data_IF_727546592552
#
_entry.id   IF_727546592552
#
_cell.length_a   1.000
_cell.length_b   1.000
_cell.length_c   1.000
_cell.angle_alpha   90.00
_cell.angle_beta   90.00
_cell.angle_gamma   90.00
#
_symmetry.space_group_name_H-M   'P 1'
#
loop_
_entity.id
_entity.type
_entity.pdbx_description
1 polymer ?
#
# COMPACT_ATOMS: atom_id res chain seq x y z
N UNK A 1 -1.81 54.42 9.45
CA UNK A 1 -1.97 53.16 10.39
C UNK A 1 -2.18 52.03 9.95
N UNK A 2 -0.74 51.04 9.82
CA UNK A 2 -0.25 50.06 9.15
C UNK A 2 -0.28 48.92 10.14
N UNK A 3 -1.04 47.75 10.22
CA UNK A 3 -1.32 46.75 10.99
C UNK A 3 -0.23 45.90 10.25
N UNK A 4 1.04 45.38 10.75
CA UNK A 4 2.37 44.44 10.72
C UNK A 4 1.15 42.85 10.98
N UNK A 5 0.98 42.54 10.29
CA UNK A 5 0.24 40.51 10.49
C UNK A 5 2.02 39.83 10.92
N UNK A 6 2.42 39.69 12.12
CA UNK A 6 3.47 38.76 12.31
C UNK A 6 2.49 37.08 12.43
N UNK A 7 3.52 36.57 11.31
CA UNK A 7 2.93 35.09 10.94
C UNK A 7 3.86 34.56 11.94
N UNK A 8 3.10 33.51 12.87
CA UNK A 8 3.70 32.54 13.61
C UNK A 8 4.18 31.90 13.03
N UNK A 9 5.69 31.72 12.90
CA UNK A 9 6.48 30.11 12.86
C UNK A 9 6.03 28.98 13.44
N UNK A 10 4.95 27.87 12.96
CA UNK A 10 4.95 26.73 13.27
C UNK A 10 5.98 25.65 13.60
N UNK A 11 6.20 25.86 14.65
CA UNK A 11 7.29 24.96 15.07
C UNK A 11 7.06 23.31 14.83
N UNK A 12 7.27 22.88 14.08
CA UNK A 12 7.70 21.43 13.33
C UNK A 12 8.56 20.87 14.28
N UNK A 13 8.17 20.23 15.41
CA UNK A 13 9.22 19.44 16.44
C UNK A 13 10.15 18.21 15.10
N UNK A 14 11.20 18.76 15.08
CA UNK A 14 12.18 17.75 14.41
C UNK A 14 12.80 16.88 14.77
N UNK A 15 12.21 15.95 14.63
CA UNK A 15 12.76 14.19 15.29
C UNK A 15 14.23 14.28 14.77
N UNK A 16 15.02 14.86 16.23
CA UNK A 16 16.55 14.75 16.36
C UNK A 16 17.13 13.62 15.46
N UNK A 17 17.65 14.43 14.21
CA UNK A 17 19.11 14.05 13.53
C UNK A 17 20.23 15.08 14.09
N UNK A 18 20.21 14.62 15.27
CA UNK A 18 21.95 15.16 16.27
C UNK A 18 22.89 14.01 17.08
N UNK A 19 22.49 12.64 16.34
CA UNK A 19 23.63 11.74 17.43
C UNK A 19 24.61 11.79 16.09
N UNK A 20 25.85 12.49 16.85
CA UNK A 20 27.41 12.79 16.20
C UNK A 20 27.78 10.57 16.73
N UNK A 21 27.24 10.20 15.52
CA UNK A 21 28.15 8.69 15.39
C UNK A 21 28.93 8.29 14.96
N UNK A 22 29.62 7.94 16.45
CA UNK A 22 31.25 7.84 16.63
C UNK A 22 31.32 6.04 15.41
N UNK A 23 32.38 6.36 14.52
CA UNK A 23 32.42 5.46 14.05
C UNK A 23 32.79 3.78 14.52
N UNK A 24 31.85 3.21 15.45
CA UNK A 24 31.23 1.89 16.12
C UNK A 24 30.64 0.91 15.46
N UNK A 25 30.99 0.41 14.29
CA UNK A 25 30.05 -0.18 13.88
C UNK A 25 29.45 -1.65 14.23
N UNK A 26 28.81 -1.63 15.16
CA UNK A 26 28.33 -2.95 15.71
C UNK A 26 26.75 -2.72 16.00
N UNK A 27 25.98 -3.63 14.84
CA UNK A 27 24.71 -4.09 15.58
C UNK A 27 23.54 -3.23 15.56
N UNK A 28 23.13 -2.34 15.25
CA UNK A 28 21.49 -2.19 14.87
C UNK A 28 21.40 -2.90 13.86
N UNK A 29 20.68 -3.72 14.28
CA UNK A 29 20.06 -5.17 13.34
C UNK A 29 19.52 -4.39 11.59
N UNK A 30 19.62 -4.29 11.02
CA UNK A 30 19.62 -4.51 9.85
C UNK A 30 18.68 -6.16 9.46
N UNK A 31 17.46 -5.96 10.07
CA UNK A 31 16.38 -6.51 9.94
C UNK A 31 16.21 -6.25 8.40
N UNK A 32 17.02 -7.28 7.03
CA UNK A 32 16.69 -7.52 5.80
C UNK A 32 15.32 -7.54 5.24
N UNK A 33 14.31 -6.77 5.62
CA UNK A 33 13.27 -6.97 5.75
C UNK A 33 13.22 -7.30 3.84
N UNK A 34 13.06 -8.66 4.01
CA UNK A 34 12.74 -9.14 2.39
C UNK A 34 11.46 -8.93 2.09
N UNK A 35 11.40 -8.00 1.64
CA UNK A 35 10.13 -7.30 0.87
C UNK A 35 9.55 -8.12 0.48
N UNK A 36 8.08 -8.36 0.99
CA UNK A 36 7.01 -9.39 0.52
C UNK A 36 7.09 -8.65 -1.22
N UNK A 37 6.73 -10.01 -2.01
CA UNK A 37 7.66 -9.72 -3.45
C UNK A 37 6.43 -8.65 -4.32
N UNK A 38 5.07 -8.73 -3.67
CA UNK A 38 3.65 -8.13 -3.96
C UNK A 38 3.83 -6.65 -2.99
N UNK A 39 4.72 -6.35 -2.44
CA UNK A 39 4.43 -4.54 -1.98
C UNK A 39 5.44 -3.85 -0.71
N UNK A 40 6.00 -2.98 -0.43
CA UNK A 40 6.87 -2.27 0.46
C UNK A 40 5.66 -1.95 1.27
N UNK A 41 5.46 -2.77 3.09
CA UNK A 41 4.77 -2.02 3.86
C UNK A 41 4.73 -0.33 4.24
N UNK A 42 6.41 -0.21 4.18
CA UNK A 42 6.43 1.76 5.31
C UNK A 42 5.53 2.19 3.60
N UNK A 43 6.02 2.35 2.06
CA UNK A 43 5.51 2.52 0.98
C UNK A 43 3.95 2.51 0.84
N UNK A 44 3.48 1.44 1.43
CA UNK A 44 1.83 1.43 1.29
C UNK A 44 0.94 2.20 2.49
N UNK A 45 2.02 2.02 3.67
CA UNK A 45 0.88 2.92 4.54
C UNK A 45 1.14 4.39 4.41
N UNK A 46 2.06 4.78 3.69
CA UNK A 46 2.15 6.21 3.28
C UNK A 46 1.59 6.62 1.83
N UNK A 47 0.57 5.62 1.27
CA UNK A 47 -0.09 6.28 0.12
C UNK A 47 -1.51 7.20 0.93
N UNK A 48 -1.83 8.14 0.34
CA UNK A 48 -2.65 9.24 1.02
C UNK A 48 -4.30 8.14 0.63
N UNK A 49 -4.77 8.37 1.46
CA UNK A 49 -6.49 7.88 2.58
C UNK A 49 -7.03 8.35 0.81
N UNK A 50 -7.34 9.15 0.26
CA UNK A 50 -8.20 9.04 -0.88
C UNK A 50 -7.77 8.53 -2.32
N UNK A 51 -6.40 8.59 -2.26
CA UNK A 51 -5.94 7.79 -3.27
C UNK A 51 -6.31 5.73 -3.09
N UNK A 52 -5.95 5.53 -2.06
CA UNK A 52 -6.13 4.35 -1.52
C UNK A 52 -7.87 3.93 -1.36
N UNK A 53 -8.98 5.13 -1.38
CA UNK A 53 -9.79 4.55 -1.52
C UNK A 53 -10.66 4.48 -2.88
N UNK A 54 -9.77 5.35 -3.58
CA UNK A 54 -10.13 5.65 -5.10
C UNK A 54 -9.81 4.04 -5.96
N UNK A 55 -8.02 3.62 -5.47
CA UNK A 55 -7.85 2.17 -5.98
C UNK A 55 -8.99 0.93 -4.87
N UNK A 56 -9.81 1.49 -4.07
CA UNK A 56 -10.59 -0.03 -3.18
C UNK A 56 -11.84 -0.02 -4.47
N UNK A 57 -12.55 1.44 -4.57
CA UNK A 57 -13.28 1.51 -5.95
C UNK A 57 -13.23 1.11 -7.14
N UNK A 58 -12.06 0.80 -7.53
CA UNK A 58 -11.60 0.30 -8.57
C UNK A 58 -11.52 -1.05 -8.67
N UNK A 59 -11.41 -1.59 -8.03
CA UNK A 59 -11.10 -3.25 -7.30
C UNK A 59 -12.17 -3.77 -6.83
N UNK A 60 -12.58 -2.87 -6.27
CA UNK A 60 -14.35 -3.52 -6.29
C UNK A 60 -15.53 -3.17 -6.56
N UNK A 61 -15.30 -2.48 -7.59
CA UNK A 61 -16.31 -2.50 -8.85
C UNK A 61 -17.70 -1.53 -7.94
N UNK A 62 -16.75 -0.43 -7.25
CA UNK A 62 -17.76 0.56 -6.21
C UNK A 62 -18.58 -0.21 -5.27
N UNK A 63 -18.41 -2.08 -5.03
CA UNK A 63 -19.20 -2.53 -3.86
C UNK A 63 -18.26 -2.15 -3.03
N UNK A 64 -18.27 -1.16 -2.14
CA UNK A 64 -17.75 -0.15 -0.97
C UNK A 64 -18.93 -0.72 0.04
N UNK A 65 -18.40 -2.02 0.57
CA UNK A 65 -19.63 -2.41 2.04
C UNK A 65 -19.12 -1.47 3.04
N UNK A 66 -19.86 -0.26 3.11
CA UNK A 66 -19.37 0.02 4.68
C UNK A 66 -19.52 0.19 6.34
N UNK A 67 -20.84 -1.45 5.47
CA UNK A 67 -21.55 -1.92 6.96
C UNK A 67 -23.23 -2.25 6.22
N UNK A 68 -23.15 -3.49 5.33
CA UNK A 68 -24.66 -4.36 5.26
C UNK A 68 -24.43 -5.15 4.34
N UNK A 69 -24.49 -6.55 5.01
CA UNK A 69 -24.96 -7.68 4.07
C UNK A 69 -26.65 -7.55 3.79
N UNK A 70 -26.61 -7.38 2.12
CA UNK A 70 -27.54 -8.07 1.55
C UNK A 70 -27.21 -8.61 0.67
N UNK A 71 -27.76 -10.29 1.22
CA UNK A 71 -27.59 -11.47 -0.39
C UNK A 71 -28.68 -11.13 -0.84
N UNK A 72 -28.40 -11.30 -2.05
CA UNK A 72 -29.57 -11.53 -3.12
C UNK A 72 -29.12 -12.06 -4.05
N UNK A 73 -28.64 -13.35 -4.31
CA UNK A 73 -27.77 -13.72 -5.53
C UNK A 73 -28.94 -13.88 -6.66
N UNK A 74 -28.32 -13.35 -7.87
CA UNK A 74 -29.69 -13.48 -9.22
C UNK A 74 -28.68 -14.08 -10.20
N UNK A 75 -29.03 -15.22 -10.58
CA UNK A 75 -28.39 -16.33 -11.30
C UNK A 75 -27.79 -15.51 -13.10
N UNK A 76 -28.39 -14.64 -13.04
CA UNK A 76 -27.46 -13.90 -14.10
C UNK A 76 -25.73 -12.80 -14.11
N UNK A 77 -25.44 -13.29 -12.74
CA UNK A 77 -24.69 -12.09 -12.05
C UNK A 77 -22.93 -12.88 -12.81
N UNK A 78 -22.91 -14.20 -12.75
CA UNK A 78 -21.55 -15.04 -13.05
C UNK A 78 -20.76 -14.51 -13.90
N UNK A 79 -21.37 -14.35 -15.12
CA UNK A 79 -20.76 -13.72 -16.14
C UNK A 79 -20.18 -12.18 -16.18
N UNK A 80 -21.00 -11.51 -15.73
CA UNK A 80 -20.45 -9.56 -15.07
C UNK A 80 -19.36 -10.21 -14.17
N UNK A 81 -19.24 -11.05 -13.68
CA UNK A 81 -18.54 -10.83 -12.32
C UNK A 81 -17.04 -10.84 -12.72
N UNK A 82 -16.90 -12.46 -13.87
CA UNK A 82 -15.36 -12.15 -14.14
C UNK A 82 -14.47 -11.29 -15.48
N UNK A 83 -15.56 -10.37 -16.30
CA UNK A 83 -15.55 -9.44 -17.14
C UNK A 83 -14.84 -7.89 -15.58
N UNK A 84 -15.66 -7.85 -14.27
CA UNK A 84 -15.19 -6.82 -13.25
C UNK A 84 -13.93 -7.35 -12.60
N UNK A 85 -14.02 -8.58 -12.74
CA UNK A 85 -12.65 -8.73 -12.21
C UNK A 85 -11.33 -8.73 -13.03
N UNK A 86 -11.35 -9.19 -14.49
CA UNK A 86 -10.31 -9.10 -15.16
C UNK A 86 -9.74 -7.45 -15.03
N UNK A 87 -10.87 -6.50 -15.00
CA UNK A 87 -10.64 -5.27 -15.06
C UNK A 87 -9.96 -4.78 -13.75
N UNK A 88 -10.22 -4.99 -12.47
CA UNK A 88 -9.50 -5.01 -11.52
C UNK A 88 -8.20 -5.41 -11.64
N UNK A 89 -7.92 -6.85 -12.46
CA UNK A 89 -6.61 -6.98 -12.44
C UNK A 89 -5.95 -6.87 -13.28
N UNK A 90 -5.98 -6.10 -14.21
CA UNK A 90 -5.53 -5.06 -15.42
C UNK A 90 -5.27 -3.91 -14.68
N UNK A 91 -6.04 -3.43 -13.03
CA UNK A 91 -5.46 -2.26 -12.55
C UNK A 91 -4.29 -2.66 -11.95
N UNK A 92 -4.61 -3.52 -11.72
CA UNK A 92 -2.96 -4.25 -10.76
C UNK A 92 -1.79 -4.83 -11.56
N UNK A 93 -2.12 -4.85 -12.65
CA UNK A 93 -0.89 -5.31 -13.53
C UNK A 93 -0.43 -4.35 -14.04
N UNK A 94 -1.20 -3.69 -15.27
CA UNK A 94 -1.17 -2.61 -15.96
C UNK A 94 -1.46 -1.35 -15.39
N UNK A 95 -1.83 -1.55 -14.59
CA UNK A 95 -2.53 0.06 -13.86
C UNK A 95 -1.02 0.25 -12.67
N UNK A 96 -1.87 1.41 -11.97
CA UNK A 96 -0.52 1.98 -11.28
C UNK A 96 -1.24 1.33 -9.73
N UNK A 97 -1.80 0.64 -9.39
CA UNK A 97 -2.16 -0.19 -8.03
C UNK A 97 -0.63 -0.95 -7.33
N UNK A 98 -0.29 -1.67 -8.15
CA UNK A 98 1.44 -2.21 -7.65
C UNK A 98 2.51 -0.80 -7.84
N UNK A 99 2.67 -0.05 -8.34
CA UNK A 99 3.69 1.08 -8.47
C UNK A 99 3.65 1.88 -6.85
N UNK A 100 2.00 2.07 -6.85
CA UNK A 100 1.72 2.99 -5.51
C UNK A 100 2.31 1.93 -4.39
N UNK A 101 2.17 0.60 -3.87
CA UNK A 101 2.17 -0.36 -2.90
C UNK A 101 3.85 -0.37 -3.18
N UNK A 102 5.12 0.03 -4.06
CA UNK A 102 5.73 -0.13 -3.94
C UNK A 102 6.82 1.46 -3.71
N UNK A 103 5.75 2.67 -3.76
CA UNK A 103 6.21 4.05 -3.27
C UNK A 103 6.89 3.82 -5.22
N UNK A 104 6.16 3.70 -6.11
CA UNK A 104 7.23 4.76 -7.31
C UNK A 104 6.13 5.97 -7.38
N UNK A 105 6.73 6.99 -6.86
CA UNK A 105 6.59 8.34 -6.99
C UNK A 105 5.85 8.73 -8.47
N UNK A 106 4.88 9.36 -8.73
CA UNK A 106 4.63 9.93 -10.36
C UNK A 106 5.73 11.27 -10.09
N UNK A 107 6.89 11.37 -9.88
CA UNK A 107 8.04 12.27 -9.68
C UNK A 107 7.53 13.33 -11.11
N UNK A 108 6.71 14.38 -11.02
CA UNK A 108 6.76 15.18 -12.32
C UNK A 108 8.02 15.24 -12.58
N UNK A 109 8.71 15.20 -13.91
CA UNK A 109 9.92 15.07 -14.66
C UNK A 109 10.55 15.41 -14.35
N UNK A 110 11.46 14.91 -13.34
CA UNK A 110 13.19 15.01 -13.30
C UNK A 110 13.79 14.50 -14.23
N UNK A 111 13.97 15.34 -14.83
CA UNK A 111 14.39 15.80 -16.83
C UNK A 111 15.61 14.71 -17.09
N UNK A 112 16.40 14.18 -15.73
CA UNK A 112 17.40 13.78 -16.08
C UNK A 112 18.41 12.50 -15.42
N UNK A 113 17.46 11.82 -14.96
CA UNK A 113 18.00 11.02 -14.67
C UNK A 113 17.54 9.45 -15.27
N UNK A 114 18.35 8.61 -16.16
CA UNK A 114 18.20 7.74 -16.77
C UNK A 114 18.41 6.31 -15.68
N UNK A 115 18.82 6.39 -14.67
CA UNK A 115 18.08 4.91 -13.62
C UNK A 115 16.63 5.09 -13.28
N UNK A 116 16.56 3.98 -13.81
CA UNK A 116 15.24 3.20 -12.45
C UNK A 116 15.32 3.02 -11.26
N UNK A 117 14.45 3.36 -10.51
CA UNK A 117 14.42 3.20 -9.27
C UNK A 117 14.57 1.70 -9.14
N UNK A 118 14.77 1.65 -7.79
CA UNK A 118 15.40 -0.19 -7.25
C UNK A 118 13.18 -0.34 -6.90
N UNK A 119 12.63 0.55 -6.31
CA UNK A 119 11.39 0.32 -6.39
C UNK A 119 10.38 0.34 -7.69
N UNK A 120 10.91 1.06 -8.98
CA UNK A 120 10.32 0.61 -10.21
C UNK A 120 10.87 -0.67 -10.54
N UNK A 121 11.76 -0.57 -10.21
CA UNK A 121 12.23 -3.04 -10.52
C UNK A 121 11.51 -3.57 -10.24
N UNK A 122 11.24 -3.52 -8.56
CA UNK A 122 10.38 -4.36 -7.80
C UNK A 122 9.31 -4.74 -8.64
N UNK A 123 8.14 -3.22 -8.53
CA UNK A 123 6.80 -2.86 -9.10
C UNK A 123 6.90 -3.88 -9.95
N UNK A 124 7.85 -3.80 -11.40
CA UNK A 124 7.73 -3.99 -12.80
C UNK A 124 7.81 -6.00 -12.18
N UNK A 125 8.80 -6.85 -11.54
CA UNK A 125 8.87 -7.65 -11.30
C UNK A 125 7.81 -8.42 -10.83
N UNK A 126 7.13 -8.19 -9.73
CA UNK A 126 6.07 -8.06 -8.92
C UNK A 126 4.78 -8.23 -10.52
N UNK A 127 4.47 -7.00 -11.19
CA UNK A 127 3.41 -7.15 -12.15
C UNK A 127 3.43 -8.62 -12.68
N UNK A 128 4.87 -8.75 -13.26
CA UNK A 128 5.47 -9.27 -14.05
C UNK A 128 4.90 -11.18 -13.85
N UNK A 129 5.37 -11.19 -12.52
CA UNK A 129 5.28 -12.41 -11.52
C UNK A 129 3.59 -13.00 -11.49
N UNK A 130 3.22 -11.77 -11.41
CA UNK A 130 1.31 -11.98 -11.10
C UNK A 130 1.02 -12.59 -12.38
N UNK A 131 1.02 -12.00 -13.30
CA UNK A 131 0.80 -12.13 -14.50
C UNK A 131 0.94 -13.22 -15.05
N UNK A 132 2.34 -13.42 -15.15
CA UNK A 132 2.92 -15.13 -15.26
C UNK A 132 1.86 -16.55 -14.34
N UNK A 133 1.67 -15.79 -13.58
CA UNK A 133 1.38 -17.05 -12.65
C UNK A 133 -0.65 -16.87 -12.73
N UNK A 134 -1.13 -15.93 -13.13
CA UNK A 134 -2.38 -16.16 -13.39
C UNK A 134 -2.92 -16.53 -14.61
N UNK A 135 -2.17 -16.72 -15.57
CA UNK A 135 -1.96 -17.27 -17.14
C UNK A 135 -2.39 -18.82 -16.85
N UNK A 136 -1.01 -19.38 -15.33
CA UNK A 136 -1.33 -20.95 -14.56
C UNK A 136 -2.82 -21.30 -14.30
N UNK A 137 -2.74 -20.01 -13.28
CA UNK A 137 -3.83 -20.20 -11.95
C UNK A 137 -4.70 -19.07 -12.05
N UNK A 138 -6.53 -19.56 -12.66
CA UNK A 138 -7.11 -18.30 -12.37
C UNK A 138 -7.48 -17.70 -11.23
N UNK A 139 -7.28 -18.63 -10.37
CA UNK A 139 -7.86 -18.47 -8.69
C UNK A 139 -6.71 -17.21 -8.14
N UNK A 140 -5.30 -16.86 -8.97
CA UNK A 140 -4.36 -16.11 -8.71
C UNK A 140 -4.83 -14.79 -8.79
N UNK A 141 -5.72 -14.20 -9.95
CA UNK A 141 -6.44 -13.39 -9.87
C UNK A 141 -7.33 -12.96 -9.35
N UNK A 142 -7.87 -13.62 -8.80
CA UNK A 142 -8.98 -13.41 -7.62
C UNK A 142 -8.03 -13.36 -6.12
N UNK A 143 -7.60 -14.18 -6.00
CA UNK A 143 -6.68 -13.22 -4.46
C UNK A 143 -5.98 -12.35 -4.54
N UNK A 144 -5.36 -11.96 -5.87
CA UNK A 144 -4.20 -10.65 -6.24
C UNK A 144 -5.10 -9.26 -5.99
N UNK A 145 -6.46 -9.74 -6.37
CA UNK A 145 -7.31 -8.99 -6.02
C UNK A 145 -8.19 -8.07 -4.58
N UNK A 146 -8.52 -9.63 -3.91
CA UNK A 146 -8.83 -9.84 -2.85
C UNK A 146 -7.70 -8.89 -1.94
N UNK A 147 -6.41 -9.38 -2.22
CA UNK A 147 -5.35 -9.25 -1.51
C UNK A 147 -5.06 -7.14 -1.34
N UNK A 148 -5.33 -6.74 -2.62
CA UNK A 148 -4.46 -5.51 -2.56
C UNK A 148 -6.39 -4.78 -2.15
N UNK A 149 -7.23 -5.17 -2.51
CA UNK A 149 -8.69 -4.65 -1.89
C UNK A 149 -8.60 -4.78 -0.08
N UNK A 150 -8.02 -5.52 0.20
CA UNK A 150 -7.71 -5.95 1.93
C UNK A 150 -6.61 -4.88 2.23
N UNK A 151 -5.79 -4.55 0.98
CA UNK A 151 -4.17 -4.27 1.61
C UNK A 151 -4.68 -2.39 1.79
N UNK A 152 -5.89 -2.00 0.99
CA UNK A 152 -6.21 -0.60 0.87
C UNK A 152 -7.04 -0.66 1.61
N UNK A 153 -7.80 -1.26 2.53
CA UNK A 153 -8.36 -1.36 3.98
C UNK A 153 -7.55 -0.98 4.91
N UNK A 154 -6.66 -1.89 5.22
CA UNK A 154 -5.44 -1.50 6.18
C UNK A 154 -4.93 0.01 6.11
N UNK A 155 -4.39 0.53 4.48
CA UNK A 155 -4.14 2.11 4.53
C UNK A 155 -5.05 3.14 4.77
N UNK A 156 -6.52 2.82 4.59
CA UNK A 156 -7.51 3.89 5.22
C UNK A 156 -7.98 3.55 6.52
N UNK A 157 -7.67 2.55 6.90
CA UNK A 157 -7.45 2.27 8.85
C UNK A 157 -6.52 3.16 9.46
N UNK A 158 -5.24 2.70 9.09
CA UNK A 158 -3.86 3.37 9.37
C UNK A 158 -4.31 4.80 9.28
N UNK A 159 -4.67 5.30 8.48
CA UNK A 159 -5.02 6.98 8.58
C UNK A 159 -5.67 7.33 9.36
N UNK A 160 -6.80 6.53 9.58
CA UNK A 160 -8.05 6.60 10.55
C UNK A 160 -7.14 6.63 11.91
N UNK A 161 -6.37 5.68 11.99
CA UNK A 161 -6.15 5.33 14.01
C UNK A 161 -5.02 6.37 14.29
N UNK A 162 -4.50 6.62 12.86
CA UNK A 162 -3.13 8.17 13.14
C UNK A 162 -3.55 9.00 13.28
N UNK A 163 -4.97 9.52 13.11
CA UNK A 163 -5.60 11.07 13.13
C UNK A 163 -6.31 11.19 14.41
N UNK A 164 -6.77 10.10 14.79
CA UNK A 164 -7.06 9.70 16.09
C UNK A 164 -6.21 9.64 17.62
N UNK A 165 -5.26 9.94 16.91
CA UNK A 165 -4.00 10.08 18.00
C UNK A 165 -3.89 11.67 18.69
N UNK A 166 -4.16 12.03 19.16
CA UNK A 166 -4.27 13.30 19.84
C UNK A 166 -2.62 14.10 19.94
N UNK A 167 -2.41 15.04 19.97
CA UNK A 167 -0.32 15.44 19.87
C UNK A 167 0.08 15.11 20.92
N UNK A 168 -0.21 15.00 22.14
CA UNK A 168 0.36 14.26 23.61
C UNK A 168 0.83 12.64 23.13
N UNK A 169 0.18 12.07 22.59
CA UNK A 169 0.20 10.57 23.22
C UNK A 169 1.14 10.00 21.46
N UNK A 170 1.35 11.30 20.81
CA UNK A 170 1.73 10.55 19.06
C UNK A 170 3.05 9.66 19.07
N UNK A 171 4.10 9.98 20.03
CA UNK A 171 5.02 8.93 19.75
C UNK A 171 4.91 7.20 20.31
N UNK A 172 4.50 7.48 21.23
CA UNK A 172 4.29 5.67 21.51
C UNK A 172 3.20 4.79 20.76
N UNK A 173 2.86 5.79 20.30
CA UNK A 173 0.94 5.38 20.09
C UNK A 173 1.34 4.88 18.32
N UNK A 174 1.78 5.60 17.89
CA UNK A 174 2.05 5.70 16.83
C UNK A 174 3.02 4.49 15.73
N UNK A 175 4.26 4.24 16.81
CA UNK A 175 4.68 3.05 16.36
C UNK A 175 4.00 1.67 16.81
N UNK A 176 2.79 1.61 17.70
CA UNK A 176 2.13 0.81 18.19
C UNK A 176 1.32 0.29 16.74
N UNK A 177 0.76 1.42 16.19
CA UNK A 177 -0.24 1.50 15.14
C UNK A 177 0.14 0.94 13.77
N UNK A 178 1.58 1.60 13.55
CA UNK A 178 2.32 1.15 12.44
C UNK A 178 2.73 -0.19 12.39
N UNK A 179 3.30 -0.89 13.44
CA UNK A 179 3.51 -1.84 14.02
C UNK A 179 2.22 -2.82 13.60
N UNK A 180 1.22 -3.05 14.03
CA UNK A 180 -0.06 -3.40 13.97
C UNK A 180 -0.55 -3.47 12.42
N UNK A 181 -0.43 -2.12 11.53
CA UNK A 181 -0.42 -2.19 10.00
C UNK A 181 0.41 -2.86 9.41
N UNK A 182 1.51 -3.53 9.83
CA UNK A 182 2.09 -3.31 8.93
C UNK A 182 1.98 -5.29 9.22
N UNK A 183 2.20 -6.00 10.10
CA UNK A 183 1.42 -6.62 10.61
C UNK A 183 0.28 -7.33 9.96
N UNK A 184 -0.78 -6.61 9.72
CA UNK A 184 -2.01 -6.70 8.92
C UNK A 184 -1.95 -6.72 7.44
N UNK A 185 -0.83 -5.51 7.10
CA UNK A 185 -0.47 -6.32 5.65
C UNK A 185 0.08 -7.28 5.20
N UNK A 186 1.26 -7.96 6.35
CA UNK A 186 1.44 -9.37 6.24
C UNK A 186 0.79 -10.74 6.10
N UNK A 187 -0.54 -10.31 7.00
CA UNK A 187 -1.10 -11.14 7.16
C UNK A 187 -2.25 -11.21 5.66
N UNK A 188 -2.57 -10.63 5.30
CA UNK A 188 -3.54 -9.98 3.64
C UNK A 188 -2.96 -10.87 2.80
N UNK A 189 -1.05 -10.53 2.26
CA UNK A 189 -0.45 -11.03 1.36
C UNK A 189 -0.03 -12.69 1.19
N UNK A 190 -0.10 -12.98 2.75
CA UNK A 190 -0.32 -14.60 3.42
C UNK A 190 -0.28 -15.24 2.14
N UNK A 191 -2.00 -15.35 2.24
CA UNK A 191 -2.46 -16.57 0.99
C UNK A 191 -2.18 -16.57 -0.82
N UNK A 192 -2.03 -14.80 -0.63
CA UNK A 192 -1.07 -14.83 -2.38
C UNK A 192 0.22 -15.62 -2.23
N UNK A 193 0.98 -15.12 -1.30
CA UNK A 193 2.50 -15.91 -1.23
C UNK A 193 2.33 -17.43 -1.14
N UNK A 194 1.34 -18.19 -0.61
CA UNK A 194 1.15 -19.17 -0.53
C UNK A 194 0.74 -19.93 -1.52
N UNK A 195 -0.43 -19.12 -2.70
CA UNK A 195 -0.73 -19.67 -3.79
C UNK A 195 0.37 -19.32 -5.35
N UNK A 196 1.05 -18.44 -4.99
CA UNK A 196 2.26 -18.04 -5.84
C UNK A 196 3.34 -19.09 -5.57
N UNK A 197 3.60 -19.67 -4.68
CA UNK A 197 4.86 -20.19 -4.04
C UNK A 197 4.55 -21.78 -4.99
N UNK A 198 3.01 -21.99 -5.46
CA UNK A 198 2.46 -23.43 -5.78
C UNK A 198 2.78 -23.04 -7.29
N UNK A 199 2.39 -22.41 -7.59
CA UNK A 199 2.29 -21.73 -8.98
C UNK A 199 3.59 -21.48 -9.94
N UNK A 200 4.42 -21.21 -9.15
CA UNK A 200 5.56 -20.97 -9.82
C UNK A 200 6.81 -22.39 -9.46
#
# INVERSE_FOLDING_TARGET
MSNSIQSDDVNTPLCGSGGRISDDASSIGAVAMKASPFYDPLATLDIHPDIARGFLILLTNGAIDEETSNAGESSSQLEEDEEKNELAFLAITDGNIVDACFGVEKRVKKRFSSKKSPAQESSRKCKEALREAAEINESIRSLAIEAYSECFRVVIKFDKDVRALGMVTWCMKYCTITSNAVKRLEEVFKLLDEAMSTAL
#
